data_IF_804674147069
#
_entry.id   IF_804674147069
#
_cell.length_a   1.000
_cell.length_b   1.000
_cell.length_c   1.000
_cell.angle_alpha   90.00
_cell.angle_beta   90.00
_cell.angle_gamma   90.00
#
_symmetry.space_group_name_H-M   'P 1'
#
loop_
_entity.id
_entity.type
_entity.pdbx_description
1 polymer ?
#
# COMPACT_ATOMS: atom_id res chain seq x y z
N UNK A 1 -45.06 10.25 29.70
CA UNK A 1 -45.48 9.03 29.30
C UNK A 1 -44.55 8.14 28.24
N UNK A 2 -43.48 9.23 27.59
CA UNK A 2 -42.74 8.74 26.58
C UNK A 2 -41.72 7.89 26.76
N UNK A 3 -41.58 7.41 28.04
CA UNK A 3 -40.49 6.55 28.69
C UNK A 3 -40.41 4.65 28.34
N UNK A 4 -41.79 4.65 28.40
CA UNK A 4 -42.29 3.31 28.70
C UNK A 4 -42.18 2.44 27.49
N UNK A 5 -42.77 3.27 26.35
CA UNK A 5 -42.68 3.41 24.75
C UNK A 5 -41.47 2.82 24.43
N UNK A 6 -40.20 3.83 24.31
CA UNK A 6 -38.39 3.39 24.19
C UNK A 6 -38.34 2.04 24.74
N UNK A 7 -38.53 1.78 26.11
CA UNK A 7 -38.21 0.72 26.36
C UNK A 7 -38.92 -0.82 26.04
N UNK A 8 -40.47 -0.38 25.80
CA UNK A 8 -41.17 -1.60 24.97
C UNK A 8 -40.51 -1.76 23.63
N UNK A 9 -40.11 -0.85 22.95
CA UNK A 9 -39.01 -0.60 21.91
C UNK A 9 -37.99 -1.46 21.83
N UNK A 10 -37.27 -1.32 22.85
CA UNK A 10 -35.98 -1.84 23.12
C UNK A 10 -35.92 -3.43 23.22
N UNK A 11 -37.12 -3.33 23.65
CA UNK A 11 -37.23 -4.99 24.63
C UNK A 11 -37.70 -5.66 22.80
N UNK A 12 -38.29 -5.50 22.01
CA UNK A 12 -38.46 -5.81 20.99
C UNK A 12 -37.54 -6.19 19.87
N UNK A 13 -36.65 -5.18 19.83
CA UNK A 13 -35.62 -5.01 19.09
C UNK A 13 -34.50 -6.23 19.85
N UNK A 14 -34.44 -6.48 20.80
CA UNK A 14 -32.99 -7.59 21.87
C UNK A 14 -34.17 -8.77 21.48
N UNK A 15 -35.34 -8.84 21.64
CA UNK A 15 -36.13 -10.04 21.21
C UNK A 15 -36.02 -10.71 19.51
N UNK A 16 -35.87 -9.33 18.76
CA UNK A 16 -35.71 -10.05 17.18
C UNK A 16 -34.41 -10.16 16.72
N UNK A 17 -33.18 -9.26 17.12
CA UNK A 17 -32.09 -9.95 17.29
C UNK A 17 -31.75 -11.49 17.70
N UNK A 18 -32.00 -11.66 18.91
CA UNK A 18 -31.73 -12.76 19.78
C UNK A 18 -32.48 -13.81 18.90
N UNK A 19 -33.62 -13.99 18.14
CA UNK A 19 -34.10 -15.13 17.33
C UNK A 19 -33.55 -14.95 15.61
N UNK A 20 -33.36 -13.55 15.73
CA UNK A 20 -32.08 -13.74 14.34
C UNK A 20 -31.15 -14.29 14.41
N UNK A 21 -29.94 -14.18 15.69
CA UNK A 21 -29.01 -15.21 16.22
C UNK A 21 -29.39 -16.82 16.28
N UNK A 22 -30.64 -17.42 16.94
CA UNK A 22 -30.61 -18.67 16.97
C UNK A 22 -30.86 -19.12 15.76
N UNK A 23 -31.67 -18.38 14.71
CA UNK A 23 -32.21 -19.19 13.73
C UNK A 23 -30.97 -19.32 12.45
N UNK A 24 -29.65 -18.60 13.02
CA UNK A 24 -28.43 -18.66 12.35
C UNK A 24 -27.53 -19.58 12.95
N UNK A 25 -27.96 -19.83 14.12
CA UNK A 25 -27.09 -20.46 14.77
C UNK A 25 -27.90 -22.35 14.77
N UNK A 26 -29.04 -22.19 14.39
CA UNK A 26 -29.76 -23.30 14.31
C UNK A 26 -29.49 -24.14 12.48
N UNK A 27 -29.54 -22.77 11.72
CA UNK A 27 -28.89 -22.98 10.32
C UNK A 27 -26.86 -23.49 10.25
N UNK A 28 -26.30 -22.63 11.24
CA UNK A 28 -25.00 -23.72 11.47
C UNK A 28 -24.93 -25.28 11.74
N UNK A 29 -25.72 -25.22 12.39
CA UNK A 29 -25.75 -26.50 13.55
C UNK A 29 -26.58 -27.73 12.50
N UNK A 30 -27.68 -27.74 12.06
CA UNK A 30 -28.36 -28.09 10.99
C UNK A 30 -26.75 -28.30 9.92
N UNK A 31 -25.86 -27.80 9.27
CA UNK A 31 -24.56 -27.53 8.56
C UNK A 31 -23.57 -28.53 9.20
N UNK A 32 -23.40 -28.77 10.47
CA UNK A 32 -22.16 -29.60 11.03
C UNK A 32 -22.87 -30.73 10.90
N UNK A 33 -24.74 -30.99 10.96
CA UNK A 33 -24.52 -32.59 11.16
C UNK A 33 -24.17 -33.32 10.38
N UNK A 34 -23.67 -32.89 9.02
CA UNK A 34 -23.67 -33.79 7.71
C UNK A 34 -21.58 -34.03 8.01
N UNK A 35 -21.34 -33.36 9.12
CA UNK A 35 -19.95 -33.36 9.33
C UNK A 35 -19.96 -34.39 11.38
N UNK A 36 -18.90 -35.27 10.68
CA UNK A 36 -18.56 -36.07 12.34
C UNK A 36 -18.73 -36.29 13.83
N UNK A 37 -18.52 -37.17 14.81
CA UNK A 37 -17.33 -37.92 14.73
C UNK A 37 -17.56 -39.46 15.46
N UNK A 38 -16.50 -40.61 14.81
CA UNK A 38 -15.99 -41.69 16.19
C UNK A 38 -14.78 -41.99 16.11
N UNK A 39 -13.66 -40.81 16.55
CA UNK A 39 -12.92 -41.90 17.10
C UNK A 39 -12.95 -42.31 18.92
N UNK A 40 -12.71 -43.23 19.07
CA UNK A 40 -12.06 -44.41 19.89
C UNK A 40 -12.12 -45.90 19.83
N UNK A 41 -10.93 -46.46 19.50
CA UNK A 41 -11.17 -48.26 19.81
C UNK A 41 -11.35 -49.36 19.26
N UNK A 42 -10.52 -49.58 18.59
CA UNK A 42 -10.25 -51.25 18.11
C UNK A 42 -10.96 -51.82 16.86
N UNK A 43 -10.38 -52.30 15.88
CA UNK A 43 -9.73 -53.44 15.84
C UNK A 43 -9.13 -53.48 14.35
N UNK A 44 -7.92 -54.50 14.28
CA UNK A 44 -7.09 -54.47 13.51
C UNK A 44 -7.69 -55.48 12.16
N UNK A 45 -7.18 -55.17 11.12
CA UNK A 45 -6.95 -56.26 9.71
C UNK A 45 -6.26 -55.64 8.83
N UNK A 46 -4.74 -55.30 8.61
CA UNK A 46 -4.32 -55.51 7.12
C UNK A 46 -4.69 -55.41 6.02
N UNK A 47 -4.39 -54.86 4.72
CA UNK A 47 -3.43 -54.65 4.28
C UNK A 47 -2.77 -54.32 2.96
N UNK A 48 -1.96 -53.49 2.17
CA UNK A 48 -1.52 -53.10 0.96
C UNK A 48 -2.56 -52.30 0.23
N UNK A 49 -2.18 -51.01 0.28
CA UNK A 49 -1.73 -50.83 -0.97
C UNK A 49 -0.74 -49.45 -0.77
N UNK A 50 0.77 -49.44 -1.19
CA UNK A 50 1.93 -48.82 -1.40
C UNK A 50 1.68 -48.59 -2.84
N UNK A 51 1.59 -47.70 -3.53
CA UNK A 51 1.61 -46.87 -4.23
C UNK A 51 1.60 -45.31 -4.70
N UNK A 52 3.13 -45.01 -4.19
CA UNK A 52 3.67 -43.38 -5.17
C UNK A 52 2.84 -42.29 -4.61
N UNK A 53 2.61 -41.92 -3.17
CA UNK A 53 1.99 -40.47 -2.76
C UNK A 53 2.59 -39.31 -2.81
N UNK A 54 3.93 -39.36 -3.06
CA UNK A 54 4.76 -38.11 -2.76
C UNK A 54 4.34 -36.56 -3.37
N UNK A 55 3.76 -36.42 -4.59
CA UNK A 55 2.99 -35.72 -5.37
C UNK A 55 2.20 -35.11 -5.27
N UNK A 56 0.94 -35.37 -4.68
CA UNK A 56 -0.44 -35.23 -4.31
C UNK A 56 -0.46 -33.91 -2.93
N UNK A 57 0.49 -34.14 -2.02
CA UNK A 57 0.07 -33.39 -0.43
C UNK A 57 1.44 -32.63 -1.25
N UNK A 58 2.40 -32.74 -1.56
CA UNK A 58 3.11 -31.59 -2.49
C UNK A 58 2.93 -30.53 -3.49
N UNK A 59 1.97 -30.75 -4.33
CA UNK A 59 0.79 -29.98 -5.09
C UNK A 59 -0.24 -28.85 -4.21
N UNK A 60 -0.90 -29.49 -3.23
CA UNK A 60 -1.65 -28.98 -2.55
C UNK A 60 -1.08 -28.17 -1.58
N UNK A 61 0.00 -28.09 -1.03
CA UNK A 61 0.63 -27.14 -0.01
C UNK A 61 0.90 -25.83 -1.13
N UNK A 62 1.73 -26.61 -2.14
CA UNK A 62 2.37 -25.33 -3.48
C UNK A 62 1.04 -24.06 -3.67
N UNK A 63 0.06 -24.80 -3.81
CA UNK A 63 -1.61 -24.49 -4.03
C UNK A 63 -2.12 -23.42 -2.86
N UNK A 64 -1.55 -23.73 -1.56
CA UNK A 64 -1.96 -23.04 -0.75
C UNK A 64 -1.31 -22.05 -0.02
N UNK A 65 0.14 -22.24 0.01
CA UNK A 65 0.99 -21.04 0.11
C UNK A 65 1.00 -20.02 -0.96
N UNK A 66 0.42 -20.64 -2.31
CA UNK A 66 0.57 -19.38 -3.56
C UNK A 66 -1.02 -18.56 -3.18
N UNK A 67 -1.92 -19.44 -3.31
CA UNK A 67 -3.31 -18.59 -2.57
C UNK A 67 -2.65 -17.53 -1.54
N UNK A 68 -2.50 -17.88 0.00
CA UNK A 68 -2.00 -16.94 1.04
C UNK A 68 -0.94 -15.57 0.37
N UNK A 69 0.17 -16.54 -0.11
CA UNK A 69 0.65 -15.11 -1.20
C UNK A 69 -0.32 -13.88 -1.56
N UNK A 70 -1.29 -14.57 -2.36
CA UNK A 70 -2.05 -13.98 -3.27
C UNK A 70 -2.99 -13.06 -2.23
N UNK A 71 -3.52 -13.54 -1.40
CA UNK A 71 -4.80 -13.11 -0.17
C UNK A 71 -3.44 -11.90 0.51
N UNK A 72 -2.46 -12.10 0.87
CA UNK A 72 -1.80 -11.11 1.48
C UNK A 72 -1.56 -10.13 0.57
N UNK A 73 -0.81 -10.20 -0.59
CA UNK A 73 -0.71 -8.61 -1.44
C UNK A 73 -1.68 -7.98 -1.73
N UNK A 74 -3.05 -8.78 -2.15
CA UNK A 74 -4.23 -7.81 -2.36
C UNK A 74 -4.37 -6.83 -0.36
N UNK A 75 -4.44 -7.84 0.08
CA UNK A 75 -4.29 -7.45 1.90
C UNK A 75 -3.84 -5.78 1.78
N UNK A 76 -2.84 -5.83 1.51
CA UNK A 76 -1.46 -5.06 1.56
C UNK A 76 -1.90 -4.13 0.68
N UNK A 77 -1.98 -4.01 -0.66
CA UNK A 77 -2.10 -2.73 -1.56
C UNK A 77 -3.78 -2.75 -1.33
N UNK A 78 -4.78 -3.57 -0.43
CA UNK A 78 -5.97 -2.62 0.33
C UNK A 78 -5.92 -1.87 1.11
N UNK A 79 -4.91 -2.14 1.99
CA UNK A 79 -4.24 -1.17 3.08
C UNK A 79 -3.60 0.18 2.60
N UNK A 80 -2.82 0.12 2.00
CA UNK A 80 -2.16 0.91 0.95
C UNK A 80 -3.54 2.26 0.35
N UNK A 81 -4.58 1.76 -0.15
CA UNK A 81 -5.36 2.47 -0.83
C UNK A 81 -6.15 3.16 0.63
N UNK A 82 -6.42 2.62 1.34
CA UNK A 82 -6.78 2.70 2.69
C UNK A 82 -6.05 4.03 3.21
N UNK A 83 -4.62 3.81 3.37
CA UNK A 83 -3.87 5.12 3.36
C UNK A 83 -3.87 6.16 2.78
N UNK A 84 -4.66 6.16 1.56
CA UNK A 84 -5.05 7.17 0.46
C UNK A 84 -3.32 7.56 -0.54
N UNK A 85 -2.80 5.74 -0.41
CA UNK A 85 -1.75 5.44 -1.13
C UNK A 85 -2.12 5.36 -2.67
N UNK A 86 -1.45 5.55 -4.01
CA UNK A 86 -2.31 5.52 -5.46
C UNK A 86 -2.11 6.53 -5.72
N UNK A 87 -2.45 7.82 -5.01
CA UNK A 87 -3.21 9.19 -5.75
C UNK A 87 -2.04 10.09 -5.47
N UNK A 88 -1.74 11.47 -5.67
CA UNK A 88 -1.12 12.87 -5.58
C UNK A 88 -1.56 13.99 -5.30
N UNK A 89 -1.68 14.08 -4.18
CA UNK A 89 -2.47 15.19 -3.22
C UNK A 89 -1.77 16.28 -2.07
N UNK A 90 -2.24 17.38 -1.93
CA UNK A 90 -1.55 18.35 -1.87
C UNK A 90 -2.11 17.99 -0.65
N UNK A 91 -1.37 18.35 0.42
CA UNK A 91 -1.52 18.05 1.86
C UNK A 91 -1.22 19.69 2.46
N UNK A 92 -1.75 20.23 3.79
CA UNK A 92 -1.26 21.11 4.81
C UNK A 92 -0.35 20.58 6.00
N UNK A 93 0.38 21.94 6.20
CA UNK A 93 1.33 21.73 6.82
C UNK A 93 1.49 20.57 8.22
N UNK A 94 0.22 20.99 9.09
CA UNK A 94 0.19 20.49 9.99
C UNK A 94 -0.58 19.19 9.74
N UNK A 95 -0.70 18.29 8.14
CA UNK A 95 -0.99 16.97 8.09
C UNK A 95 0.06 16.54 7.47
N UNK A 96 0.74 17.29 7.43
CA UNK A 96 2.19 16.37 6.73
C UNK A 96 3.24 15.48 7.56
N UNK A 97 3.54 15.56 8.64
CA UNK A 97 3.91 14.58 10.13
C UNK A 97 2.95 13.17 9.83
N UNK A 98 2.12 13.54 10.18
CA UNK A 98 1.06 12.29 10.03
C UNK A 98 1.11 11.14 8.71
N UNK A 99 1.11 12.06 7.30
CA UNK A 99 0.93 11.90 6.41
C UNK A 99 2.50 10.87 6.03
N UNK A 100 3.32 11.27 6.28
CA UNK A 100 5.05 10.74 6.33
C UNK A 100 5.23 9.71 7.14
N UNK A 101 4.82 9.63 7.99
CA UNK A 101 4.78 8.15 9.62
C UNK A 101 3.68 7.65 9.62
N UNK A 102 2.31 7.71 9.27
CA UNK A 102 1.57 6.47 8.74
C UNK A 102 2.18 5.59 7.65
N UNK A 103 3.01 6.03 6.60
CA UNK A 103 3.43 4.96 5.68
C UNK A 103 4.95 5.11 5.63
N UNK A 104 5.37 3.81 5.49
CA UNK A 104 6.90 3.26 5.57
C UNK A 104 7.75 3.92 4.51
N UNK A 105 7.15 3.95 3.42
CA UNK A 105 7.60 4.65 2.45
C UNK A 105 7.12 6.18 2.23
N UNK A 106 7.48 7.15 1.40
CA UNK A 106 6.65 8.50 1.58
C UNK A 106 7.82 9.15 1.02
N UNK A 107 6.89 10.55 0.00
CA UNK A 107 7.77 11.44 -1.14
C UNK A 107 6.61 12.16 -0.72
N UNK A 108 7.51 13.61 -0.31
CA UNK A 108 6.95 15.09 -0.48
C UNK A 108 7.55 15.88 -1.71
N UNK A 109 6.83 15.95 -2.42
CA UNK A 109 7.04 17.58 -3.30
C UNK A 109 7.23 18.67 -2.80
N UNK A 110 7.96 19.68 -2.32
CA UNK A 110 8.15 21.09 -2.04
C UNK A 110 7.63 21.22 -3.47
N UNK A 111 6.51 22.55 -3.23
CA UNK A 111 6.23 23.16 -4.88
C UNK A 111 6.06 24.33 -4.18
N UNK A 112 5.85 25.08 -5.50
CA UNK A 112 5.70 26.82 -5.27
C UNK A 112 4.42 26.86 -7.04
N UNK A 113 3.22 27.48 -6.94
CA UNK A 113 2.60 27.91 -8.01
C UNK A 113 3.29 28.38 -9.24
N UNK A 114 4.13 29.41 -8.57
CA UNK A 114 4.45 30.18 -9.69
C UNK A 114 5.95 29.85 -10.38
N UNK A 115 6.01 28.86 -10.05
CA UNK A 115 7.23 27.96 -10.60
C UNK A 115 6.87 26.90 -11.59
N UNK A 116 6.94 27.06 -13.03
CA UNK A 116 6.99 26.23 -13.88
C UNK A 116 7.52 24.91 -14.02
N UNK A 117 8.97 24.92 -13.34
CA UNK A 117 9.83 23.60 -13.12
C UNK A 117 8.67 22.29 -11.95
N UNK A 118 8.31 23.34 -10.90
CA UNK A 118 6.95 22.45 -10.78
C UNK A 118 6.22 21.49 -11.15
N UNK A 119 5.73 22.17 -12.24
CA UNK A 119 4.81 21.71 -13.17
C UNK A 119 5.09 20.20 -13.38
N UNK A 120 6.31 20.07 -14.01
CA UNK A 120 6.81 18.93 -14.57
C UNK A 120 7.12 18.00 -13.88
N UNK A 121 7.92 18.37 -12.72
CA UNK A 121 7.82 17.77 -11.74
C UNK A 121 6.54 17.00 -11.30
N UNK A 122 5.40 17.95 -10.87
CA UNK A 122 3.94 17.38 -10.92
C UNK A 122 3.59 16.48 -12.05
N UNK A 123 3.66 16.61 -13.15
CA UNK A 123 3.26 15.43 -13.71
C UNK A 123 4.25 14.25 -13.81
N UNK A 124 5.63 14.17 -13.73
CA UNK A 124 5.92 12.90 -13.34
C UNK A 124 5.87 11.91 -11.92
N UNK A 125 5.65 12.88 -11.53
CA UNK A 125 5.04 12.14 -9.69
C UNK A 125 3.46 11.93 -9.70
N UNK A 126 2.67 12.30 -10.41
CA UNK A 126 1.31 11.98 -10.36
C UNK A 126 1.03 10.71 -11.36
N UNK A 127 1.74 10.44 -12.16
CA UNK A 127 2.10 9.16 -13.22
C UNK A 127 2.61 8.27 -12.14
N UNK A 128 4.07 8.43 -11.42
CA UNK A 128 4.48 7.02 -10.82
C UNK A 128 3.38 6.86 -9.19
N UNK A 129 2.47 8.08 -8.90
CA UNK A 129 1.77 7.43 -7.99
C UNK A 129 0.60 6.58 -7.85
N UNK A 130 0.81 6.61 -9.35
CA UNK A 130 -0.71 5.72 -9.72
C UNK A 130 0.51 3.99 -9.94
N UNK A 131 1.59 4.02 -10.52
CA UNK A 131 2.27 2.91 -10.86
C UNK A 131 2.39 2.17 -8.75
N UNK A 132 2.96 3.10 -8.02
CA UNK A 132 3.64 2.71 -6.98
C UNK A 132 2.71 2.88 -5.89
N UNK A 133 1.93 1.59 -5.98
CA UNK A 133 1.43 2.00 -4.40
C UNK A 133 1.74 1.49 -3.12
N UNK A 134 2.90 1.44 -2.97
CA UNK A 134 3.71 1.02 -2.20
C UNK A 134 4.10 2.02 -0.99
N UNK A 135 4.45 3.40 -1.83
CA UNK A 135 4.63 4.84 -1.67
C UNK A 135 3.82 6.03 -1.81
N UNK A 136 3.64 6.52 -0.98
CA UNK A 136 2.82 7.41 -0.59
C UNK A 136 3.29 8.81 -1.02
N UNK A 137 2.36 9.27 -2.09
CA UNK A 137 2.97 10.43 -3.11
C UNK A 137 1.86 11.96 -2.45
N UNK A 138 2.81 12.94 -2.17
CA UNK A 138 2.00 14.19 -1.14
C UNK A 138 2.57 15.00 -2.08
N UNK A 139 2.06 16.32 -2.03
CA UNK A 139 2.90 17.67 -2.45
C UNK A 139 2.44 18.48 -1.60
N UNK A 140 3.41 19.66 -1.12
CA UNK A 140 3.22 20.74 -0.06
C UNK A 140 3.68 21.88 -0.23
N UNK A 141 2.58 23.42 -0.21
CA UNK A 141 3.29 24.16 -1.02
C UNK A 141 4.44 24.70 0.18
N UNK A 142 5.72 24.94 -0.31
CA UNK A 142 6.66 25.37 0.31
C UNK A 142 6.80 27.14 1.27
N UNK A 143 5.66 28.09 0.30
CA UNK A 143 5.58 29.48 1.08
C UNK A 143 4.40 28.86 2.31
N UNK A 144 3.41 28.07 2.07
CA UNK A 144 2.58 27.80 3.29
C UNK A 144 2.83 27.02 4.23
N UNK A 145 4.35 26.32 4.23
CA UNK A 145 4.56 25.29 5.46
C UNK A 145 6.40 26.05 5.65
N UNK A 146 6.46 26.94 5.99
CA UNK A 146 7.93 27.70 6.39
C UNK A 146 8.67 26.37 7.32
N UNK A 147 7.78 26.31 8.30
CA UNK A 147 8.50 25.20 9.14
C UNK A 147 9.22 24.11 8.84
N UNK A 148 8.78 23.40 8.24
CA UNK A 148 9.83 22.44 7.44
C UNK A 148 10.38 22.81 6.28
N UNK A 149 10.27 23.98 5.36
CA UNK A 149 10.88 24.52 4.56
C UNK A 149 12.52 24.88 4.96
N UNK A 150 12.42 25.11 6.03
CA UNK A 150 13.43 25.78 6.89
C UNK A 150 14.28 24.55 7.69
N UNK A 151 13.36 23.51 7.93
CA UNK A 151 13.75 22.28 8.92
C UNK A 151 14.84 21.45 8.10
N UNK A 152 14.29 20.72 6.58
CA UNK A 152 14.18 20.12 5.86
C UNK A 152 15.78 21.27 4.85
N UNK A 153 16.17 22.38 5.40
CA UNK A 153 16.91 23.12 4.35
C UNK A 153 16.45 23.33 2.63
N UNK A 154 15.00 23.59 2.51
CA UNK A 154 14.60 23.73 1.15
C UNK A 154 15.34 24.93 0.63
N UNK A 155 16.42 24.78 -0.49
CA UNK A 155 16.27 26.46 -0.72
C UNK A 155 16.20 26.37 -2.01
N UNK A 156 15.96 25.54 -2.92
CA UNK A 156 15.50 25.68 -4.39
C UNK A 156 14.18 25.09 -4.69
N UNK A 157 13.72 25.14 -5.81
CA UNK A 157 12.10 24.71 -5.90
C UNK A 157 12.27 24.32 -7.53
N UNK A 158 11.78 23.19 -7.85
CA UNK A 158 11.06 21.78 -7.06
C UNK A 158 12.27 21.74 -6.37
N UNK A 159 11.69 21.18 -5.11
CA UNK A 159 12.23 19.85 -3.91
C UNK A 159 11.87 19.05 -3.95
N UNK A 160 12.26 17.51 -4.18
CA UNK A 160 11.52 16.57 -3.22
C UNK A 160 12.35 15.78 -2.56
N UNK A 161 11.66 15.39 -1.22
CA UNK A 161 11.98 14.87 -0.41
C UNK A 161 11.89 13.52 -0.03
N UNK A 162 12.74 12.89 0.03
CA UNK A 162 12.62 11.26 0.02
C UNK A 162 12.22 10.69 1.52
N UNK A 163 11.39 10.02 2.30
CA UNK A 163 11.30 9.58 3.83
C UNK A 163 11.27 7.99 3.23
N UNK A 164 11.36 7.25 4.84
CA UNK A 164 11.77 5.78 4.30
C UNK A 164 11.38 5.85 6.36
N UNK A 165 10.63 5.19 6.80
CA UNK A 165 10.00 5.30 8.28
C UNK A 165 9.82 6.02 9.11
N UNK A 166 9.49 7.30 8.13
CA UNK A 166 9.29 8.54 8.97
C UNK A 166 10.72 9.62 8.67
N UNK A 167 11.60 9.04 8.36
CA UNK A 167 13.02 9.85 8.22
C UNK A 167 13.59 10.00 7.08
N UNK A 168 13.83 11.18 6.77
CA UNK A 168 14.21 11.77 5.57
C UNK A 168 15.34 11.14 4.83
N UNK A 169 15.71 10.56 3.70
CA UNK A 169 16.96 9.99 3.36
C UNK A 169 17.70 10.72 2.39
N UNK A 170 16.99 11.37 1.59
CA UNK A 170 17.64 11.86 0.48
C UNK A 170 16.55 13.30 -0.24
N UNK A 171 17.02 14.52 -0.37
CA UNK A 171 16.62 15.14 -1.00
C UNK A 171 16.90 15.71 -2.40
N UNK A 172 16.22 15.45 -3.25
CA UNK A 172 16.31 16.08 -4.77
C UNK A 172 16.06 17.16 -4.99
N UNK A 173 17.05 18.33 -4.87
CA UNK A 173 17.07 19.71 -5.42
C UNK A 173 17.05 20.36 -6.87
N UNK A 174 15.88 20.85 -7.23
CA UNK A 174 15.83 20.99 -8.44
C UNK A 174 15.93 19.71 -9.30
N UNK A 175 16.63 20.00 -10.77
CA UNK A 175 16.46 19.01 -11.99
C UNK A 175 17.84 18.58 -11.78
N UNK A 176 19.04 19.20 -10.55
CA UNK A 176 20.87 18.44 -10.82
C UNK A 176 21.07 17.12 -10.71
N UNK A 177 20.00 16.49 -10.05
CA UNK A 177 20.54 14.96 -10.03
C UNK A 177 19.89 14.24 -11.70
N UNK A 178 18.79 14.99 -12.40
CA UNK A 178 18.17 14.46 -13.13
C UNK A 178 18.43 14.90 -14.63
N UNK A 179 19.62 15.61 -14.85
CA UNK A 179 20.47 16.42 -16.08
C UNK A 179 20.60 17.48 -15.82
N UNK A 180 19.99 18.18 -15.28
CA UNK A 180 20.41 19.99 -15.60
C UNK A 180 18.55 20.38 -16.41
N UNK A 181 17.75 19.69 -17.11
CA UNK A 181 17.32 20.18 -18.18
C UNK A 181 15.83 19.93 -17.24
N UNK A 182 14.93 21.21 -18.03
CA UNK A 182 13.93 21.47 -17.87
C UNK A 182 12.79 20.15 -18.18
N UNK A 183 13.01 19.33 -19.06
CA UNK A 183 12.26 18.18 -19.67
C UNK A 183 13.06 16.77 -19.41
N UNK A 184 12.45 16.19 -18.50
CA UNK A 184 13.14 15.34 -18.46
C UNK A 184 12.54 13.97 -18.73
N UNK A 185 13.02 12.74 -18.77
CA UNK A 185 12.17 11.10 -19.08
C UNK A 185 11.58 11.20 -17.54
N UNK A 186 10.67 10.14 -17.49
CA UNK A 186 9.68 9.74 -15.77
C UNK A 186 10.97 8.87 -15.52
N UNK A 187 11.57 8.09 -16.52
CA UNK A 187 12.19 6.55 -16.20
C UNK A 187 13.73 7.02 -15.43
N UNK A 188 14.00 8.68 -15.56
CA UNK A 188 15.31 8.96 -14.88
C UNK A 188 14.78 9.14 -13.64
N UNK A 189 14.01 9.88 -13.13
CA UNK A 189 13.03 9.60 -11.76
C UNK A 189 13.19 8.53 -10.88
N UNK A 190 12.27 7.72 -11.85
CA UNK A 190 12.21 6.31 -11.62
C UNK A 190 13.34 5.75 -11.00
N UNK A 191 14.29 5.57 -11.91
CA UNK A 191 15.57 4.83 -11.66
C UNK A 191 16.39 5.91 -10.70
N UNK A 192 16.01 6.52 -9.92
CA UNK A 192 16.41 7.30 -8.84
C UNK A 192 15.60 7.12 -7.41
N UNK A 193 14.36 7.19 -7.61
CA UNK A 193 13.63 6.58 -6.85
C UNK A 193 13.98 5.43 -5.92
N UNK A 194 14.32 4.73 -7.49
CA UNK A 194 14.76 2.52 -7.16
C UNK A 194 16.06 2.82 -6.28
N UNK A 195 17.05 3.60 -6.51
CA UNK A 195 18.51 3.60 -6.23
C UNK A 195 18.34 4.33 -4.64
N UNK A 196 17.34 4.96 -4.04
CA UNK A 196 17.16 4.85 -2.80
C UNK A 196 16.05 3.99 -1.79
N UNK A 197 15.77 3.23 -3.09
CA UNK A 197 14.61 2.08 -2.11
C UNK A 197 13.52 2.67 -1.46
N UNK A 198 13.21 3.75 -2.50
CA UNK A 198 11.88 4.30 -2.13
C UNK A 198 10.60 4.16 -2.62
N UNK A 199 11.04 3.16 -3.48
CA UNK A 199 9.84 2.49 -4.62
C UNK A 199 9.99 0.87 -4.88
N UNK A 200 9.31 -0.01 -5.29
CA UNK A 200 9.92 -1.19 -5.94
C UNK A 200 9.52 -1.53 -7.37
N UNK A 201 10.20 -2.04 -7.69
CA UNK A 201 10.40 -2.61 -9.08
C UNK A 201 9.27 -3.10 -9.60
N UNK A 202 8.21 -2.37 -10.24
CA UNK A 202 7.15 -2.95 -11.01
C UNK A 202 7.40 -4.14 -12.23
N UNK A 203 6.82 -5.13 -11.75
CA UNK A 203 7.33 -6.49 -12.89
C UNK A 203 6.06 -6.31 -13.84
N UNK A 204 7.03 -5.65 -15.01
CA UNK A 204 6.23 -5.86 -15.82
C UNK A 204 6.67 -4.88 -17.14
N UNK A 205 7.67 -3.61 -16.71
CA UNK A 205 8.12 -2.87 -17.41
C UNK A 205 9.45 -2.93 -18.07
N UNK A 206 9.48 -3.23 -18.92
CA UNK A 206 11.02 -3.53 -19.46
C UNK A 206 11.50 -1.73 -20.00
N UNK A 207 12.38 -1.60 -18.62
CA UNK A 207 13.42 -0.47 -18.97
C UNK A 207 14.36 -0.94 -20.04
N UNK A 208 14.13 0.07 -21.12
CA UNK A 208 14.58 0.28 -22.06
C UNK A 208 15.72 0.72 -21.63
N UNK A 209 16.68 -0.15 -21.24
CA UNK A 209 18.47 0.19 -20.66
C UNK A 209 18.81 1.48 -22.34
N UNK A 210 18.41 2.22 -22.57
CA UNK A 210 19.09 3.56 -23.66
C UNK A 210 20.41 4.11 -22.24
N UNK A 211 21.75 3.36 -22.33
CA UNK A 211 22.61 3.51 -22.43
C UNK A 211 22.50 5.33 -22.38
N UNK A 212 22.58 6.07 -20.85
CA UNK A 212 22.88 7.35 -21.08
C UNK A 212 24.39 7.73 -21.22
N UNK A 213 24.46 7.63 -22.79
CA UNK A 213 26.03 8.12 -22.87
C UNK A 213 26.78 9.48 -22.13
N UNK A 214 27.95 9.31 -21.49
CA UNK A 214 28.44 10.18 -21.06
C UNK A 214 29.10 10.91 -22.18
N UNK A 215 28.53 11.68 -22.77
CA UNK A 215 29.25 12.87 -23.46
C UNK A 215 29.80 13.72 -22.21
N UNK A 216 31.22 13.52 -21.86
CA UNK A 216 31.54 13.86 -21.03
C UNK A 216 31.83 15.51 -21.89
N UNK A 217 31.87 16.73 -22.30
CA UNK A 217 32.23 17.67 -22.63
C UNK A 217 32.92 17.79 -22.39
N UNK A 218 34.22 18.25 -23.11
CA UNK A 218 35.48 18.78 -22.76
C UNK A 218 35.81 19.88 -23.31
#
# INVERSE_FOLDING_TARGET
>A
MATAEKLGNIATNIVLEKVAQDKLKAAYEARCQDQKPEEEAQHEANEEAEGGGDGLIDISHWREKRMQQIKEARNKQDLYRQQGHGKYEEIVEEEFLPAVTKSKLAICHFFSPTFDRCKVMDKHLTELALLHLETRFMKINAEKAPFFSQKLHIRCLPSVVLFKDGIAVHTIVGFTELGGVDDFRRAKLERLLLKYKVVERCLGDNISDESDDESDNN
#
